data_IF_638552807675
#
_entry.id   IF_638552807675
#
_cell.length_a   1.000
_cell.length_b   1.000
_cell.length_c   1.000
_cell.angle_alpha   90.00
_cell.angle_beta   90.00
_cell.angle_gamma   90.00
#
_symmetry.space_group_name_H-M   'P 1'
#
loop_
_entity.id
_entity.type
_entity.pdbx_description
1 polymer ?
#
# COMPACT_ATOMS: atom_id res chain seq x y z
N UNK A 1 -12.24 23.82 -3.09
CA UNK A 1 -12.86 22.50 -2.92
C UNK A 1 -13.04 22.11 -1.20
N UNK A 2 -14.56 21.93 -0.72
CA UNK A 2 -14.74 21.36 0.85
C UNK A 2 -13.61 20.60 1.38
N UNK A 3 -13.20 19.86 0.91
CA UNK A 3 -12.66 18.38 1.41
C UNK A 3 -12.52 18.32 2.91
N UNK A 4 -12.10 20.02 3.79
CA UNK A 4 -11.90 20.00 4.99
C UNK A 4 -13.40 19.76 5.86
N UNK A 5 -14.46 20.17 5.36
CA UNK A 5 -15.47 20.14 5.54
C UNK A 5 -16.36 18.86 6.18
N UNK A 6 -15.76 17.94 5.24
CA UNK A 6 -16.05 16.21 5.26
C UNK A 6 -15.93 15.23 6.57
N UNK A 7 -16.32 14.52 7.07
CA UNK A 7 -15.90 13.98 8.33
C UNK A 7 -14.56 13.22 7.81
N UNK A 8 -13.78 12.78 8.81
CA UNK A 8 -12.89 11.55 8.64
C UNK A 8 -13.38 10.45 7.69
N UNK A 9 -14.12 9.67 7.66
CA UNK A 9 -15.00 8.40 7.11
C UNK A 9 -15.47 9.11 5.81
N UNK A 10 -15.81 10.68 5.10
CA UNK A 10 -15.84 10.79 3.91
C UNK A 10 -14.87 10.94 3.48
N UNK A 11 -13.68 11.57 3.75
CA UNK A 11 -12.96 12.00 3.44
C UNK A 11 -11.61 10.08 3.08
N UNK A 12 -11.76 9.31 4.03
CA UNK A 12 -11.76 8.27 3.30
C UNK A 12 -11.86 7.40 2.24
N UNK A 13 -13.49 7.82 2.27
CA UNK A 13 -14.25 6.75 1.00
C UNK A 13 -13.68 7.82 -0.23
N UNK A 14 -13.77 9.30 -0.01
CA UNK A 14 -13.27 9.61 -1.21
C UNK A 14 -12.02 9.39 -1.58
N UNK A 15 -10.93 9.02 -0.97
CA UNK A 15 -9.45 8.60 -0.81
C UNK A 15 -9.81 7.64 -1.35
N UNK A 16 -10.57 6.57 -1.48
CA UNK A 16 -10.48 5.33 -1.62
C UNK A 16 -11.10 5.55 -3.54
N UNK A 17 -12.13 6.25 -3.35
CA UNK A 17 -12.52 6.31 -4.79
C UNK A 17 -11.83 6.89 -5.55
N UNK A 18 -11.40 8.02 -5.19
CA UNK A 18 -9.95 8.76 -6.03
C UNK A 18 -8.77 7.83 -6.63
N UNK A 19 -8.84 7.15 -5.74
CA UNK A 19 -7.81 5.77 -5.77
C UNK A 19 -7.90 5.05 -7.03
N UNK A 20 -9.46 4.38 -7.16
CA UNK A 20 -9.79 3.59 -7.84
C UNK A 20 -9.88 4.21 -9.31
N UNK A 21 -10.21 5.58 -9.60
CA UNK A 21 -10.43 5.96 -10.98
C UNK A 21 -8.55 6.65 -11.09
N UNK A 22 -8.06 6.46 -10.93
CA UNK A 22 -6.55 6.74 -11.14
C UNK A 22 -6.31 4.95 -11.63
N UNK A 23 -6.64 3.99 -11.00
CA UNK A 23 -6.50 2.65 -11.49
C UNK A 23 -7.29 2.41 -12.52
N UNK A 24 -8.53 2.88 -12.85
CA UNK A 24 -8.97 2.74 -14.17
C UNK A 24 -8.95 3.29 -15.52
N UNK A 25 -8.15 4.28 -15.28
CA UNK A 25 -7.27 5.24 -16.21
C UNK A 25 -6.31 4.80 -16.20
N UNK A 26 -5.27 4.21 -15.28
CA UNK A 26 -3.94 3.79 -15.80
C UNK A 26 -4.01 2.33 -16.14
N UNK A 27 -4.04 1.95 -17.36
CA UNK A 27 -4.03 0.83 -18.01
C UNK A 27 -2.99 -0.23 -17.17
N UNK A 28 -3.21 -1.72 -16.80
CA UNK A 28 -2.36 -2.54 -16.64
C UNK A 28 -0.47 -2.34 -16.62
N UNK A 29 -0.20 -1.93 -15.19
CA UNK A 29 1.21 -1.94 -14.77
C UNK A 29 2.10 -2.97 -15.50
N UNK A 30 2.75 -3.45 -16.34
CA UNK A 30 3.05 -4.73 -16.97
C UNK A 30 3.92 -4.90 -16.07
N UNK A 31 4.21 -5.70 -16.00
CA UNK A 31 5.26 -6.34 -14.65
C UNK A 31 6.12 -7.11 -15.80
N UNK A 32 7.75 -7.11 -15.77
CA UNK A 32 8.79 -7.52 -16.38
C UNK A 32 8.87 -8.92 -15.76
N UNK A 33 9.65 -9.44 -16.43
CA UNK A 33 9.38 -10.95 -16.52
C UNK A 33 10.78 -11.55 -15.07
N UNK A 34 11.66 -10.36 -14.33
CA UNK A 34 12.40 -10.58 -13.85
C UNK A 34 11.80 -10.05 -12.47
N UNK A 35 10.66 -9.26 -12.72
CA UNK A 35 9.89 -8.80 -11.40
C UNK A 35 8.76 -9.72 -11.10
N UNK A 36 8.35 -10.73 -12.01
CA UNK A 36 6.79 -11.97 -11.59
C UNK A 36 7.84 -12.95 -10.70
N UNK A 37 9.30 -13.34 -11.72
CA UNK A 37 9.95 -14.02 -10.45
C UNK A 37 10.26 -13.73 -9.05
N UNK A 38 11.04 -12.33 -8.71
CA UNK A 38 11.03 -11.98 -7.37
C UNK A 38 10.22 -11.81 -6.61
N UNK A 39 9.07 -11.55 -7.20
CA UNK A 39 7.56 -11.45 -6.16
C UNK A 39 7.05 -13.19 -5.83
N UNK A 40 7.16 -13.57 -6.80
CA UNK A 40 6.52 -15.41 -6.34
C UNK A 40 7.81 -15.64 -5.83
N UNK A 41 9.27 -15.58 -5.76
CA UNK A 41 10.44 -15.80 -4.85
C UNK A 41 9.96 -15.53 -3.33
N UNK A 42 9.61 -14.22 -3.44
CA UNK A 42 8.75 -13.33 -2.31
C UNK A 42 7.82 -13.77 -1.33
N UNK A 43 6.66 -14.62 -2.21
CA UNK A 43 5.47 -14.98 -1.75
C UNK A 43 5.95 -16.69 -1.09
N UNK A 44 6.95 -16.97 -2.15
CA UNK A 44 6.89 -18.48 -1.32
C UNK A 44 7.73 -18.69 0.17
N UNK A 45 8.99 -17.55 0.11
CA UNK A 45 9.70 -17.25 1.24
C UNK A 45 8.41 -16.87 2.30
N UNK A 46 7.63 -15.86 2.15
CA UNK A 46 6.39 -15.68 3.13
C UNK A 46 5.78 -16.69 3.50
N UNK A 47 5.21 -17.62 2.57
CA UNK A 47 4.64 -18.69 2.95
C UNK A 47 5.52 -19.75 3.77
N UNK A 48 6.61 -19.63 3.82
CA UNK A 48 7.64 -20.71 4.56
C UNK A 48 7.68 -19.62 5.91
N UNK A 49 8.03 -18.54 6.27
CA UNK A 49 8.58 -17.77 7.13
C UNK A 49 7.12 -17.36 8.49
N UNK A 50 6.10 -16.94 7.54
CA UNK A 50 4.75 -16.61 7.93
C UNK A 50 5.48 -15.37 8.70
N UNK A 51 6.44 -14.48 8.12
CA UNK A 51 6.35 -13.17 8.90
C UNK A 51 5.72 -11.93 8.59
N UNK A 52 5.07 -11.66 9.32
CA UNK A 52 4.11 -10.87 8.83
C UNK A 52 4.63 -9.14 8.82
N UNK A 53 6.19 -8.97 9.20
CA UNK A 53 7.00 -7.87 9.29
C UNK A 53 6.27 -7.36 10.58
N UNK A 54 6.79 -5.63 10.78
CA UNK A 54 6.73 -5.18 12.15
C UNK A 54 5.46 -4.20 11.74
N UNK A 55 4.24 -3.84 12.78
CA UNK A 55 3.08 -3.21 12.78
C UNK A 55 3.54 -2.00 12.15
N UNK A 56 2.40 -0.76 12.11
CA UNK A 56 2.56 0.57 11.43
C UNK A 56 3.77 1.58 12.43
N UNK A 57 2.79 0.91 13.64
CA UNK A 57 3.13 1.99 15.06
C UNK A 57 5.03 1.68 15.18
N UNK A 58 4.87 0.52 15.11
CA UNK A 58 6.47 -0.17 15.14
C UNK A 58 7.40 0.45 14.35
N UNK A 59 7.37 0.56 12.91
CA UNK A 59 7.60 1.05 12.14
C UNK A 59 7.73 2.96 12.03
N UNK A 60 6.73 3.43 12.72
CA UNK A 60 6.50 4.92 13.04
C UNK A 60 7.35 5.12 13.74
N UNK A 61 7.24 4.53 15.21
CA UNK A 61 8.01 4.75 16.01
C UNK A 61 9.64 4.39 15.33
N UNK A 62 10.05 3.49 14.62
CA UNK A 62 11.51 3.82 14.51
C UNK A 62 12.04 4.67 13.66
N UNK A 63 11.21 5.44 12.91
CA UNK A 63 11.26 6.22 11.89
C UNK A 63 11.52 7.69 12.31
N UNK A 64 10.71 7.60 13.29
CA UNK A 64 10.72 9.02 14.31
C UNK A 64 11.47 9.31 15.29
N UNK A 65 11.93 8.11 15.61
CA UNK A 65 13.52 7.83 16.59
C UNK A 65 15.02 8.27 16.25
N UNK A 66 14.61 8.32 14.74
CA UNK A 66 15.70 8.68 14.48
C UNK A 66 15.98 10.28 13.89
N UNK A 67 15.41 10.87 14.60
CA UNK A 67 15.16 12.32 14.15
C UNK A 67 15.78 12.68 15.47
#
# INVERSE_FOLDING_TARGET
MEIQSLTVSERIVLAEALWDSIVAEDGEIALTDAQKVELDRRLAAFDIDQNLGASWENVKSRILSKR
#
